data_IF_530956506615
#
_entry.id   IF_530956506615
#
_cell.length_a   1.000
_cell.length_b   1.000
_cell.length_c   1.000
_cell.angle_alpha   90.00
_cell.angle_beta   90.00
_cell.angle_gamma   90.00
#
_symmetry.space_group_name_H-M   'P 1'
#
loop_
_entity.id
_entity.type
_entity.pdbx_description
1 polymer ?
#
# COMPACT_ATOMS: atom_id res chain seq x y z
N UNK A 1 -8.35 0.85 13.39
CA UNK A 1 -8.11 0.31 11.70
C UNK A 1 -8.52 1.10 11.07
N UNK A 2 -7.70 1.81 9.96
CA UNK A 2 -7.73 2.46 8.67
C UNK A 2 -8.89 1.84 7.76
N UNK A 3 -9.47 0.86 8.09
CA UNK A 3 -10.75 -0.02 6.85
C UNK A 3 -11.80 1.20 6.68
N UNK A 4 -11.33 1.84 5.10
CA UNK A 4 -12.55 1.28 4.21
C UNK A 4 -12.39 2.52 2.76
N UNK A 5 -11.97 3.85 3.41
CA UNK A 5 -11.50 4.62 1.99
C UNK A 5 -9.97 5.27 1.97
N UNK A 6 -9.90 4.85 0.79
CA UNK A 6 -8.70 5.00 0.20
C UNK A 6 -8.94 5.55 -1.27
N UNK A 7 -8.51 7.35 -1.36
CA UNK A 7 -8.41 7.88 -2.69
C UNK A 7 -7.25 7.88 -3.22
N UNK A 8 -7.59 7.94 -4.63
CA UNK A 8 -6.00 7.80 -5.66
C UNK A 8 -5.64 9.25 -5.61
N UNK A 9 -4.43 9.72 -5.92
CA UNK A 9 -4.34 10.55 -5.45
C UNK A 9 -3.09 10.68 -6.51
N UNK A 10 -2.57 10.21 -6.83
CA UNK A 10 -1.85 9.90 -8.41
C UNK A 10 -1.78 8.46 -9.17
N UNK A 11 -1.37 8.75 -10.17
CA UNK A 11 -1.09 7.80 -11.41
C UNK A 11 -0.06 8.02 -12.17
N UNK A 12 1.36 7.28 -12.13
CA UNK A 12 2.47 7.70 -13.21
C UNK A 12 2.58 5.78 -14.22
N UNK A 13 2.88 6.36 -14.65
CA UNK A 13 3.61 5.21 -15.82
C UNK A 13 5.06 5.10 -15.90
N UNK A 14 5.62 3.88 -16.20
CA UNK A 14 7.07 3.78 -15.77
C UNK A 14 7.62 2.76 -16.63
N UNK A 15 8.76 2.70 -16.88
CA UNK A 15 9.33 1.48 -17.64
C UNK A 15 8.94 -0.13 -17.25
N UNK A 16 8.92 0.11 -15.73
CA UNK A 16 8.50 -0.85 -15.55
C UNK A 16 6.41 -1.17 -14.83
N UNK A 17 6.22 -0.47 -15.18
CA UNK A 17 4.39 -0.51 -14.92
C UNK A 17 3.77 0.63 -14.32
N UNK A 18 2.78 0.61 -14.23
CA UNK A 18 2.03 1.76 -13.61
C UNK A 18 1.77 1.63 -11.77
N UNK A 19 2.52 2.96 -11.61
CA UNK A 19 2.62 3.57 -10.14
C UNK A 19 1.53 3.99 -9.58
N UNK A 20 0.75 3.65 -8.83
CA UNK A 20 -0.92 4.22 -8.19
C UNK A 20 -0.32 5.06 -6.41
N UNK A 21 -0.28 5.87 -6.41
CA UNK A 21 -0.32 6.75 -5.14
C UNK A 21 -2.08 6.84 -4.58
N UNK A 22 -2.14 5.98 -3.55
CA UNK A 22 -3.63 6.62 -2.51
C UNK A 22 -3.19 7.15 -1.25
N UNK A 23 -4.30 7.67 -0.89
CA UNK A 23 -4.18 8.27 0.44
C UNK A 23 -5.44 7.61 0.82
N UNK A 24 -5.17 6.94 2.37
CA UNK A 24 -5.93 6.92 2.56
C UNK A 24 -6.76 7.99 3.94
N UNK A 25 -8.32 8.16 4.34
CA UNK A 25 -9.02 9.00 5.23
C UNK A 25 -8.30 9.56 6.27
N UNK A 26 -6.93 8.35 6.90
CA UNK A 26 -6.31 8.69 8.15
C UNK A 26 -4.96 9.95 7.27
N UNK A 27 -5.10 10.19 6.34
CA UNK A 27 -3.81 11.01 5.45
C UNK A 27 -2.75 10.36 5.17
N UNK A 28 -2.44 9.29 5.57
CA UNK A 28 -1.09 8.67 5.49
C UNK A 28 -1.24 8.08 3.59
N UNK A 29 -0.44 8.04 2.99
CA UNK A 29 0.21 7.17 1.54
C UNK A 29 0.53 6.38 1.59
N UNK A 30 -0.29 5.34 0.54
CA UNK A 30 0.41 4.00 0.10
C UNK A 30 0.47 3.90 -1.47
N UNK A 31 1.66 3.50 -1.91
CA UNK A 31 2.28 3.11 -3.07
C UNK A 31 1.91 2.03 -3.76
N UNK A 32 1.14 1.56 -4.90
CA UNK A 32 1.32 0.10 -5.40
C UNK A 32 1.92 0.17 -7.08
N UNK A 33 2.90 -0.47 -7.03
CA UNK A 33 3.27 -0.84 -8.31
C UNK A 33 2.77 -1.96 -9.09
N UNK A 34 2.05 -1.60 -9.90
CA UNK A 34 1.97 -2.57 -10.78
C UNK A 34 2.27 -3.08 -12.19
N UNK A 35 3.67 -4.12 -11.98
CA UNK A 35 4.29 -4.37 -13.24
C UNK A 35 3.48 -5.00 -14.64
N UNK A 36 4.15 -4.19 -15.88
CA UNK A 36 3.96 -4.71 -17.20
C UNK A 36 4.57 -6.20 -17.34
N UNK A 37 3.68 -6.93 -17.68
CA UNK A 37 3.92 -8.58 -17.68
C UNK A 37 3.27 -9.19 -16.57
N UNK A 38 2.77 -10.88 -17.47
CA UNK A 38 1.56 -11.61 -16.14
C UNK A 38 2.36 -12.09 -15.18
N UNK A 39 3.77 -12.17 -14.98
CA UNK A 39 4.07 -13.05 -14.16
C UNK A 39 5.03 -11.75 -12.81
N UNK A 40 4.50 -10.37 -13.00
CA UNK A 40 5.18 -9.45 -12.21
C UNK A 40 4.21 -9.59 -11.18
N UNK A 41 4.61 -9.64 -10.02
CA UNK A 41 3.87 -9.59 -8.61
C UNK A 41 4.05 -7.92 -8.09
N UNK A 42 2.89 -7.61 -8.01
CA UNK A 42 2.18 -6.22 -7.41
C UNK A 42 3.09 -5.76 -5.75
N UNK A 43 3.65 -4.57 -6.20
CA UNK A 43 4.58 -4.47 -5.13
C UNK A 43 3.83 -3.17 -4.43
N UNK A 44 3.89 -3.02 -3.22
CA UNK A 44 3.02 -2.12 -2.09
C UNK A 44 4.15 -1.81 -1.02
N UNK A 45 4.22 -0.49 -1.02
CA UNK A 45 5.01 0.41 0.16
C UNK A 45 4.32 1.26 0.90
N UNK A 46 4.19 1.41 1.77
CA UNK A 46 3.02 3.01 2.75
C UNK A 46 1.59 1.91 3.09
N UNK A 47 1.30 1.93 3.87
CA UNK A 47 -0.13 1.35 5.00
C UNK A 47 0.20 0.81 6.39
N UNK A 48 -0.69 0.98 7.01
CA UNK A 48 -0.33 0.20 8.15
C UNK A 48 0.32 -1.18 7.68
N UNK A 49 1.43 -0.65 8.54
CA UNK A 49 1.95 -2.53 8.45
C UNK A 49 0.69 -2.52 9.37
N UNK A 50 0.81 -4.37 9.29
CA UNK A 50 0.18 -5.43 10.64
C UNK A 50 0.86 -5.09 11.46
N UNK A 51 -0.34 -4.84 12.62
CA UNK A 51 0.05 -4.27 13.88
C UNK A 51 0.74 -5.72 14.04
N UNK A 52 2.15 -5.92 14.02
CA UNK A 52 2.88 -7.82 14.79
C UNK A 52 2.03 -7.92 16.12
N UNK A 53 0.72 -8.70 16.23
CA UNK A 53 0.31 -9.62 17.18
C UNK A 53 1.31 -8.78 18.39
N UNK A 54 1.25 -8.09 19.85
CA UNK A 54 1.58 -7.89 21.21
C UNK A 54 1.58 -9.29 21.62
N UNK A 55 3.26 -9.60 21.52
CA UNK A 55 3.34 -11.07 22.53
C UNK A 55 2.73 -10.05 23.70
N UNK A 56 2.02 -10.83 24.67
CA UNK A 56 1.62 -10.61 25.91
C UNK A 56 2.87 -10.71 27.02
N UNK A 57 3.28 -9.65 27.51
CA UNK A 57 4.52 -10.16 28.77
C UNK A 57 3.26 -11.43 29.46
N UNK A 58 4.01 -12.36 29.52
CA UNK A 58 3.80 -13.09 30.47
C UNK A 58 4.04 -12.36 31.88
N UNK A 59 3.44 -12.73 32.87
CA UNK A 59 3.68 -12.16 34.24
C UNK A 59 3.45 -13.75 34.56
#
# INVERSE_FOLDING_TARGET
MCTDTSTIVSRHTTSEGVVVWSRCACGRLRMLLVPYGIDGTALAAGGHGTRRPRRGRAT
#
